data_IF_009840827219
#
_entry.id   IF_009840827219
#
_cell.length_a   1.000
_cell.length_b   1.000
_cell.length_c   1.000
_cell.angle_alpha   90.00
_cell.angle_beta   90.00
_cell.angle_gamma   90.00
#
_symmetry.space_group_name_H-M   'P 1'
#
loop_
_entity.id
_entity.type
_entity.pdbx_description
1 polymer ?
#
# COMPACT_ATOMS: atom_id res chain seq x y z
N UNK A 1 -29.35 5.02 14.97
CA UNK A 1 -27.52 4.38 15.50
C UNK A 1 -27.92 3.09 15.38
N UNK A 2 -27.97 2.04 14.33
CA UNK A 2 -28.16 0.87 14.24
C UNK A 2 -26.97 0.27 15.15
N UNK A 3 -27.23 -0.67 15.94
CA UNK A 3 -26.38 -1.54 16.57
C UNK A 3 -25.90 -2.49 15.24
N UNK A 4 -24.72 -2.48 15.07
CA UNK A 4 -23.96 -3.38 14.05
C UNK A 4 -24.43 -4.95 14.77
N UNK A 5 -24.89 -6.05 14.33
CA UNK A 5 -25.08 -7.24 14.57
C UNK A 5 -23.54 -8.02 15.46
N UNK A 6 -23.58 -7.99 16.50
CA UNK A 6 -23.23 -8.82 17.28
C UNK A 6 -22.79 -10.26 17.04
N UNK A 7 -22.22 -10.42 15.85
CA UNK A 7 -21.47 -11.88 15.45
C UNK A 7 -21.48 -12.98 16.93
N UNK A 8 -21.64 -13.62 17.42
CA UNK A 8 -21.22 -14.72 18.76
C UNK A 8 -19.94 -15.76 18.21
N UNK A 9 -18.77 -15.70 18.48
CA UNK A 9 -17.84 -16.40 17.95
C UNK A 9 -17.06 -17.57 19.29
N UNK A 10 -17.02 -18.47 19.05
CA UNK A 10 -16.42 -19.56 19.86
C UNK A 10 -15.26 -19.96 19.27
N UNK A 11 -14.00 -19.73 19.46
CA UNK A 11 -12.66 -20.19 19.12
C UNK A 11 -12.08 -20.90 20.22
N UNK A 12 -11.42 -22.04 19.53
CA UNK A 12 -10.60 -22.63 20.64
C UNK A 12 -8.87 -22.40 20.27
N UNK A 13 -8.29 -22.20 21.19
CA UNK A 13 -6.88 -20.84 21.19
C UNK A 13 -6.37 -21.70 22.83
N UNK A 14 -4.69 -22.20 22.62
CA UNK A 14 -4.02 -21.84 23.51
C UNK A 14 -3.69 -20.30 24.29
N UNK A 15 -2.63 -20.47 24.92
CA UNK A 15 -2.97 -18.99 25.97
C UNK A 15 -1.99 -18.54 25.00
N UNK A 16 -1.31 -18.58 23.79
CA UNK A 16 -0.38 -17.81 22.68
C UNK A 16 -0.85 -17.60 21.70
N UNK A 17 -2.33 -18.05 21.37
CA UNK A 17 -2.79 -17.20 20.64
C UNK A 17 -3.46 -16.00 20.83
N UNK A 18 -3.10 -15.04 19.69
CA UNK A 18 -3.24 -13.65 20.09
C UNK A 18 -4.91 -13.19 19.10
N UNK A 19 -4.94 -12.07 19.64
CA UNK A 19 -6.21 -11.52 18.82
C UNK A 19 -6.19 -11.81 17.37
N UNK A 20 -4.88 -11.10 17.22
CA UNK A 20 -4.93 -10.60 15.48
C UNK A 20 -4.83 -11.91 14.67
N UNK A 21 -4.66 -13.22 15.32
CA UNK A 21 -4.93 -14.34 14.63
C UNK A 21 -6.11 -15.27 14.29
N UNK A 22 -7.37 -14.67 15.87
CA UNK A 22 -8.47 -15.11 15.89
C UNK A 22 -9.34 -14.12 14.32
N UNK A 23 -9.17 -12.59 14.65
CA UNK A 23 -9.77 -11.95 13.34
C UNK A 23 -9.12 -12.71 11.92
N UNK A 24 -7.84 -12.94 12.13
CA UNK A 24 -7.38 -13.98 10.63
C UNK A 24 -7.93 -14.94 10.20
N UNK A 25 -8.59 -15.59 11.08
CA UNK A 25 -9.46 -16.63 11.40
C UNK A 25 -10.90 -16.80 10.64
N UNK A 26 -11.63 -15.73 11.22
CA UNK A 26 -12.73 -15.16 10.55
C UNK A 26 -12.65 -14.50 9.10
N UNK A 27 -11.62 -13.98 8.89
CA UNK A 27 -11.50 -13.34 7.57
C UNK A 27 -11.33 -14.55 6.65
N UNK A 28 -10.21 -15.69 7.23
CA UNK A 28 -10.31 -16.90 6.31
C UNK A 28 -11.65 -17.78 5.97
N UNK A 29 -12.82 -17.64 6.88
CA UNK A 29 -14.06 -18.15 7.11
C UNK A 29 -14.91 -17.28 6.00
N UNK A 30 -14.45 -16.69 5.36
CA UNK A 30 -15.69 -15.49 4.40
C UNK A 30 -15.92 -14.45 5.48
N UNK A 31 -16.10 -14.27 6.98
CA UNK A 31 -15.93 -13.09 7.51
C UNK A 31 -15.61 -11.71 7.14
N UNK A 32 -16.06 -10.48 8.22
CA UNK A 32 -15.02 -9.37 7.28
C UNK A 32 -13.51 -9.54 7.72
N UNK A 33 -13.00 -8.62 6.93
CA UNK A 33 -11.24 -8.07 6.86
C UNK A 33 -10.94 -8.11 8.20
N UNK A 34 -10.05 -8.58 8.96
CA UNK A 34 -8.89 -8.35 10.05
C UNK A 34 -9.73 -7.14 10.60
N UNK A 35 -8.83 -5.95 9.97
CA UNK A 35 -9.53 -4.58 10.65
C UNK A 35 -10.10 -4.32 10.53
N UNK A 36 -11.42 -4.39 9.76
CA UNK A 36 -13.28 -4.59 9.82
C UNK A 36 -13.45 -5.27 11.04
N UNK A 37 -12.76 -6.18 11.41
CA UNK A 37 -13.28 -7.15 13.03
C UNK A 37 -13.28 -6.36 14.35
N UNK A 38 -13.79 -5.40 15.48
CA UNK A 38 -13.93 -5.37 16.12
C UNK A 38 -13.73 -6.75 17.28
N UNK A 39 -13.37 -7.68 17.72
CA UNK A 39 -13.51 -8.34 18.90
C UNK A 39 -13.72 -8.13 20.53
N UNK A 40 -14.88 -8.29 20.64
CA UNK A 40 -14.73 -8.11 22.04
C UNK A 40 -14.97 -8.77 23.32
N UNK A 41 -14.42 -8.70 24.48
CA UNK A 41 -15.30 -9.98 25.36
C UNK A 41 -15.30 -9.13 26.29
N UNK A 42 -16.77 -9.18 26.71
CA UNK A 42 -17.75 -8.90 27.38
C UNK A 42 -18.10 -7.20 26.64
N UNK A 43 -17.56 -6.27 27.68
CA UNK A 43 -18.18 -4.70 26.89
C UNK A 43 -16.55 -4.72 26.56
N UNK A 44 -16.02 -5.08 26.35
CA UNK A 44 -14.36 -4.57 26.06
C UNK A 44 -14.07 -4.89 24.69
N UNK A 45 -13.24 -4.31 24.14
CA UNK A 45 -12.88 -4.14 22.68
C UNK A 45 -11.33 -4.82 22.92
N UNK A 46 -10.78 -6.01 22.29
CA UNK A 46 -9.64 -6.34 22.62
C UNK A 46 -8.44 -5.78 21.19
N UNK A 47 -7.22 -5.54 21.78
CA UNK A 47 -5.74 -5.15 20.78
C UNK A 47 -5.46 -6.40 20.41
N UNK A 48 -5.03 -6.38 18.82
CA UNK A 48 -4.14 -7.29 17.98
C UNK A 48 -3.39 -8.30 19.04
N UNK A 49 -2.59 -7.24 19.93
CA UNK A 49 -1.72 -7.82 20.61
C UNK A 49 -1.98 -8.72 22.13
N UNK A 50 -3.10 -8.82 22.55
CA UNK A 50 -3.71 -9.80 23.62
C UNK A 50 -3.71 -10.79 22.88
N UNK A 51 -3.31 -11.43 24.36
CA UNK A 51 -3.81 -13.38 23.35
C UNK A 51 -4.71 -13.76 24.71
N UNK A 52 -5.08 -14.89 24.45
CA UNK A 52 -5.65 -16.02 25.15
C UNK A 52 -5.02 -16.14 26.73
N UNK A 53 -3.66 -16.06 26.72
CA UNK A 53 -3.23 -15.97 27.93
C UNK A 53 -3.61 -14.55 29.17
N UNK A 54 -2.66 -13.63 28.06
CA UNK A 54 -3.28 -12.40 28.54
C UNK A 54 -4.74 -11.65 29.16
N UNK A 55 -5.77 -12.46 28.58
CA UNK A 55 -7.26 -12.53 28.66
C UNK A 55 -7.56 -13.03 29.49
N UNK A 56 -6.33 -14.28 30.38
CA UNK A 56 -6.93 -15.32 31.39
C UNK A 56 -8.18 -16.22 30.70
N UNK A 57 -8.10 -16.58 29.22
CA UNK A 57 -8.90 -17.30 28.66
C UNK A 57 -7.98 -18.64 28.59
N UNK A 58 -8.96 -19.45 28.95
CA UNK A 58 -8.28 -21.12 28.94
C UNK A 58 -9.57 -21.85 28.06
N UNK A 59 -8.66 -22.42 27.06
CA UNK A 59 -9.80 -23.47 26.16
C UNK A 59 -10.92 -22.60 25.06
N UNK A 60 -11.68 -22.78 25.16
CA UNK A 60 -13.38 -22.25 24.67
C UNK A 60 -13.34 -20.95 24.73
N UNK A 61 -13.06 -19.79 23.96
CA UNK A 61 -13.21 -18.70 24.58
C UNK A 61 -14.51 -17.98 23.67
N UNK A 62 -15.41 -17.28 24.11
CA UNK A 62 -16.55 -16.74 23.09
C UNK A 62 -16.03 -15.19 23.30
N UNK A 63 -15.86 -15.10 21.87
CA UNK A 63 -16.15 -13.61 21.50
C UNK A 63 -17.39 -12.81 20.72
N UNK A 64 -17.25 -11.98 21.06
CA UNK A 64 -18.54 -10.75 20.07
C UNK A 64 -17.48 -10.53 18.97
N UNK A 65 -17.97 -10.31 18.18
CA UNK A 65 -17.24 -9.68 16.89
C UNK A 65 -18.83 -8.34 16.32
N UNK A 66 -18.26 -7.43 16.35
CA UNK A 66 -18.58 -6.27 15.50
C UNK A 66 -18.03 -5.86 14.76
N UNK A 67 -18.75 -5.87 13.50
CA UNK A 67 -18.33 -5.24 12.62
C UNK A 67 -18.05 -3.82 11.84
N UNK A 68 -16.65 -3.25 11.77
CA UNK A 68 -16.64 -1.83 11.65
C UNK A 68 -17.73 -1.36 10.62
N UNK A 69 -18.63 -0.22 10.78
CA UNK A 69 -19.81 0.02 9.82
C UNK A 69 -19.48 0.77 8.69
N UNK A 70 -18.80 -0.56 7.21
CA UNK A 70 -18.19 0.11 6.47
C UNK A 70 -18.82 -1.07 5.07
N UNK A 71 -19.69 -0.46 4.12
CA UNK A 71 -20.04 -0.98 3.41
C UNK A 71 -18.69 -0.76 1.68
N UNK A 72 -17.88 -1.52 2.27
CA UNK A 72 -17.12 -1.71 1.04
C UNK A 72 -17.29 -1.82 -0.08
N UNK A 73 -18.19 -2.95 -0.67
CA UNK A 73 -18.24 -3.55 -1.76
C UNK A 73 -19.71 -2.68 -2.70
N UNK A 74 -20.30 -2.07 -1.57
CA UNK A 74 -21.23 -1.00 -1.83
C UNK A 74 -20.57 0.15 -2.68
N UNK A 75 -19.73 0.83 -1.72
CA UNK A 75 -18.82 1.75 -1.71
C UNK A 75 -17.92 1.30 -3.49
N UNK A 76 -17.13 0.18 -3.90
CA UNK A 76 -16.51 0.06 -4.76
C UNK A 76 -17.61 0.25 -5.93
N UNK A 77 -19.02 -0.29 -6.14
CA UNK A 77 -20.04 -0.27 -7.01
C UNK A 77 -19.93 1.23 -7.47
N UNK A 78 -20.20 1.93 -6.65
CA UNK A 78 -20.63 3.60 -6.71
C UNK A 78 -19.01 4.64 -7.57
N UNK A 79 -17.98 3.67 -7.13
CA UNK A 79 -16.81 4.14 -7.84
C UNK A 79 -16.74 3.79 -9.14
N UNK A 80 -16.87 2.53 -9.33
CA UNK A 80 -17.01 1.77 -10.73
C UNK A 80 -17.80 2.84 -11.76
N UNK A 81 -19.04 3.19 -11.05
CA UNK A 81 -20.05 4.04 -12.08
C UNK A 81 -19.38 5.19 -12.05
N UNK A 82 -18.43 5.80 -11.11
CA UNK A 82 -18.33 7.16 -11.26
C UNK A 82 -17.62 7.38 -12.88
N UNK A 83 -18.57 8.71 -13.20
CA UNK A 83 -17.84 9.19 -14.50
C UNK A 83 -16.65 10.32 -13.84
N UNK A 84 -15.21 10.48 -15.17
CA UNK A 84 -14.45 11.50 -14.88
C UNK A 84 -14.94 12.50 -15.18
N UNK A 85 -14.57 13.54 -14.15
CA UNK A 85 -15.19 15.36 -13.66
C UNK A 85 -16.57 15.17 -13.23
N UNK A 86 -17.32 14.42 -12.77
CA UNK A 86 -18.68 14.66 -11.86
C UNK A 86 -18.39 14.73 -10.77
N UNK A 87 -19.47 15.02 -9.57
CA UNK A 87 -19.58 14.95 -8.50
C UNK A 87 -18.54 13.83 -7.73
N UNK A 88 -18.20 13.69 -6.69
CA UNK A 88 -17.72 12.66 -6.20
C UNK A 88 -18.48 11.65 -5.45
N UNK A 89 -18.76 10.30 -5.39
CA UNK A 89 -20.36 9.71 -5.11
C UNK A 89 -20.03 9.14 -3.90
N UNK A 90 -18.67 9.02 -2.85
CA UNK A 90 -18.66 8.73 -1.56
C UNK A 90 -18.61 9.74 -0.32
N UNK A 91 -19.57 9.75 0.77
CA UNK A 91 -19.71 10.31 1.73
C UNK A 91 -18.41 11.08 2.16
N UNK A 92 -18.71 11.74 2.95
CA UNK A 92 -17.54 12.36 3.66
C UNK A 92 -17.06 11.26 5.14
N UNK A 93 -18.56 11.02 5.13
CA UNK A 93 -18.04 10.27 6.62
C UNK A 93 -17.61 8.86 6.05
N UNK A 94 -18.46 8.46 5.17
CA UNK A 94 -17.88 7.11 4.75
C UNK A 94 -16.03 6.90 4.52
N UNK A 95 -15.63 8.40 3.82
CA UNK A 95 -14.14 8.33 3.43
C UNK A 95 -13.36 8.54 4.44
N UNK A 96 -13.92 9.18 5.78
CA UNK A 96 -13.28 9.12 7.24
C UNK A 96 -12.91 7.99 7.66
N UNK A 97 -14.01 6.94 7.34
CA UNK A 97 -13.82 5.53 7.91
C UNK A 97 -12.78 4.74 7.15
N UNK A 98 -12.86 4.95 5.59
CA UNK A 98 -11.68 4.25 4.75
C UNK A 98 -10.32 4.88 5.07
N UNK A 99 -10.27 6.36 5.29
CA UNK A 99 -9.34 6.61 5.44
C UNK A 99 -8.49 6.53 7.10
N UNK A 100 -9.27 6.53 8.01
CA UNK A 100 -8.75 5.80 9.63
C UNK A 100 -8.68 4.25 9.11
N UNK A 101 -9.31 3.41 8.67
CA UNK A 101 -8.70 2.15 8.43
C UNK A 101 -7.79 1.63 7.54
N UNK A 102 -7.62 3.04 6.83
CA UNK A 102 -5.91 2.44 5.99
C UNK A 102 -4.84 2.53 6.23
N UNK A 103 -4.86 4.07 7.77
CA UNK A 103 -3.41 4.61 8.09
C UNK A 103 -3.64 3.95 9.28
N UNK A 104 -4.46 3.28 9.87
CA UNK A 104 -4.36 1.78 10.89
C UNK A 104 -3.57 0.39 10.43
N UNK A 105 -4.19 0.49 8.76
CA UNK A 105 -3.38 -0.89 8.78
C UNK A 105 -1.89 -0.42 7.96
N UNK A 106 -1.70 0.47 7.76
CA UNK A 106 -0.25 0.83 7.03
C UNK A 106 0.34 1.04 7.78
N UNK A 107 0.02 1.49 9.26
CA UNK A 107 1.05 1.58 10.47
C UNK A 107 1.38 0.58 10.88
N UNK A 108 0.55 -0.68 10.68
CA UNK A 108 0.53 -2.35 11.47
C UNK A 108 1.70 -2.94 10.43
N UNK A 109 1.70 -2.45 9.11
CA UNK A 109 2.86 -3.12 8.15
C UNK A 109 4.22 -2.30 8.75
N UNK A 110 5.12 -3.51 8.12
CA UNK A 110 6.61 -3.03 8.37
C UNK A 110 6.76 -1.80 6.99
N UNK A 111 7.83 -1.06 6.83
CA UNK A 111 7.97 -0.45 5.95
C UNK A 111 8.67 -1.26 4.39
N UNK A 112 9.28 -2.23 4.67
CA UNK A 112 9.81 -3.15 4.04
C UNK A 112 8.91 -4.92 4.12
N UNK A 113 7.55 -4.85 3.09
CA UNK A 113 6.66 -5.57 3.47
C UNK A 113 7.58 -7.27 2.69
N UNK A 114 7.11 -7.71 3.25
CA UNK A 114 7.94 -9.74 2.82
C UNK A 114 6.49 -10.35 2.10
N UNK A 115 6.55 -10.93 1.15
CA UNK A 115 5.81 -11.06 0.03
C UNK A 115 5.85 -12.72 0.03
N UNK A 116 5.20 -13.89 -0.24
CA UNK A 116 5.11 -15.28 -0.64
C UNK A 116 4.49 -14.83 -2.24
N UNK A 117 5.19 -15.12 -3.13
CA UNK A 117 4.06 -15.73 -4.58
C UNK A 117 3.08 -16.64 -4.15
N UNK A 118 2.16 -16.77 -5.39
CA UNK A 118 2.07 -15.86 -6.40
C UNK A 118 1.81 -14.27 -5.94
N UNK A 119 2.44 -13.51 -6.74
CA UNK A 119 1.28 -12.01 -6.46
C UNK A 119 1.78 -11.20 -7.94
N UNK A 120 0.51 -10.43 -8.16
CA UNK A 120 1.24 -9.70 -9.72
C UNK A 120 1.83 -8.21 -9.48
N UNK A 121 2.77 -7.62 -9.87
CA UNK A 121 3.44 -6.09 -9.55
C UNK A 121 2.82 -4.97 -10.51
N UNK A 122 1.96 -4.08 -9.73
CA UNK A 122 1.49 -3.17 -10.86
C UNK A 122 2.33 -2.19 -10.93
N UNK A 123 2.69 -1.33 -11.99
CA UNK A 123 3.51 -0.06 -11.93
C UNK A 123 2.82 1.18 -11.24
N UNK A 124 3.17 2.47 -12.03
CA UNK A 124 2.49 3.65 -12.37
C UNK A 124 1.27 3.52 -12.67
N UNK A 125 0.04 3.84 -12.22
CA UNK A 125 -1.47 4.40 -12.49
C UNK A 125 -1.59 5.60 -13.18
N UNK A 126 -0.79 6.63 -12.21
CA UNK A 126 -1.07 8.15 -12.93
C UNK A 126 -3.23 8.61 -13.20
N UNK A 127 -3.64 7.95 -11.78
CA UNK A 127 -5.08 8.40 -12.30
C UNK A 127 -5.85 7.98 -13.09
N UNK A 128 -4.98 6.78 -13.74
CA UNK A 128 -6.00 6.16 -15.07
C UNK A 128 -6.83 5.52 -14.32
N UNK A 129 -8.47 5.16 -13.43
CA UNK A 129 -8.37 4.55 -13.23
C UNK A 129 -9.54 3.86 -14.24
N UNK A 130 -9.82 4.19 -15.12
CA UNK A 130 -10.09 2.91 -16.44
C UNK A 130 -9.17 1.53 -16.16
N UNK A 131 -8.09 1.67 -16.41
CA UNK A 131 -6.64 1.08 -16.25
C UNK A 131 -6.94 0.38 -15.27
N UNK A 132 -6.54 0.71 -13.94
CA UNK A 132 -7.07 0.02 -12.93
C UNK A 132 -8.59 -0.94 -12.89
N UNK A 133 -9.59 -0.45 -13.36
CA UNK A 133 -10.58 -1.64 -13.22
C UNK A 133 -10.42 -2.23 -14.68
N UNK A 134 -9.46 -2.54 -15.14
CA UNK A 134 -8.98 -3.09 -16.13
C UNK A 134 -8.84 -4.84 -15.65
N UNK A 135 -7.41 -4.02 -15.22
CA UNK A 135 -6.32 -4.94 -14.48
C UNK A 135 -6.98 -5.72 -13.14
N UNK A 136 -8.14 -5.28 -12.46
CA UNK A 136 -8.66 -6.11 -11.42
C UNK A 136 -10.13 -7.24 -12.75
N UNK A 137 -10.35 -6.48 -13.83
CA UNK A 137 -11.29 -7.42 -14.39
C UNK A 137 -10.47 -8.69 -14.97
N UNK A 138 -9.54 -8.61 -15.70
CA UNK A 138 -8.44 -9.12 -16.43
C UNK A 138 -7.73 -10.27 -15.53
N UNK A 139 -7.32 -9.89 -14.21
CA UNK A 139 -6.30 -10.46 -13.69
C UNK A 139 -6.62 -10.94 -12.21
N UNK A 140 -8.25 -10.12 -11.89
CA UNK A 140 -9.20 -10.80 -10.79
C UNK A 140 -8.53 -10.06 -9.68
N UNK A 141 -9.41 -9.36 -8.83
CA UNK A 141 -9.38 -8.47 -7.99
C UNK A 141 -8.61 -8.77 -6.68
N UNK A 142 -8.64 -8.14 -5.66
CA UNK A 142 -7.51 -8.19 -4.83
C UNK A 142 -8.18 -9.45 -3.53
N UNK A 143 -9.25 -9.60 -3.59
CA UNK A 143 -10.16 -10.87 -3.42
C UNK A 143 -9.71 -12.20 -4.04
N UNK A 144 -9.59 -12.28 -5.25
CA UNK A 144 -9.31 -13.60 -6.43
C UNK A 144 -7.69 -13.35 -6.45
N UNK A 145 -6.85 -12.60 -6.54
CA UNK A 145 -5.40 -12.48 -6.52
C UNK A 145 -4.66 -11.61 -5.69
N UNK A 146 -3.04 -11.87 -5.39
CA UNK A 146 -2.43 -11.02 -4.58
C UNK A 146 -1.31 -9.99 -5.78
N UNK A 147 -1.34 -9.03 -4.81
CA UNK A 147 -0.86 -7.97 -5.36
C UNK A 147 -0.19 -6.94 -4.76
N UNK A 148 1.08 -6.79 -5.42
CA UNK A 148 2.03 -5.20 -5.14
C UNK A 148 2.36 -4.16 -5.94
N UNK A 149 1.64 -2.60 -5.35
CA UNK A 149 1.65 -1.79 -6.39
C UNK A 149 2.80 -0.75 -6.22
N UNK A 150 3.89 0.17 -7.31
CA UNK A 150 4.68 0.40 -7.15
C UNK A 150 4.51 1.93 -6.41
N UNK A 151 3.36 2.65 -6.32
CA UNK A 151 3.09 3.58 -6.00
C UNK A 151 3.14 4.38 -7.93
N UNK A 152 2.79 5.54 -7.47
CA UNK A 152 2.22 6.82 -8.34
C UNK A 152 1.00 6.64 -8.76
N UNK A 153 0.23 6.50 -8.13
CA UNK A 153 -0.94 5.95 -8.04
C UNK A 153 -2.16 7.40 -9.13
N UNK A 154 -1.77 8.25 -8.19
CA UNK A 154 -2.44 9.99 -8.26
C UNK A 154 -1.59 10.69 -9.88
N UNK A 155 -1.96 12.12 -9.94
CA UNK A 155 -1.58 12.92 -10.86
C UNK A 155 -1.58 13.01 -12.20
N UNK A 156 -1.47 13.53 -13.18
CA UNK A 156 -1.96 13.45 -14.31
C UNK A 156 -2.77 12.97 -15.25
N UNK A 157 -3.38 12.20 -14.95
CA UNK A 157 -5.13 11.54 -14.86
C UNK A 157 -6.20 12.42 -14.22
N UNK A 158 -7.46 12.01 -15.26
CA UNK A 158 -8.28 12.82 -14.78
C UNK A 158 -9.51 12.34 -13.68
N UNK A 159 -9.08 10.77 -13.17
CA UNK A 159 -9.47 10.03 -12.21
C UNK A 159 -8.95 9.53 -10.80
N UNK A 160 -7.70 10.15 -10.39
CA UNK A 160 -6.91 10.06 -9.36
C UNK A 160 -7.55 9.63 -8.38
N UNK A 161 -8.81 10.46 -7.66
CA UNK A 161 -9.58 10.10 -6.34
C UNK A 161 -10.23 8.83 -6.41
N UNK A 162 -10.78 8.14 -7.33
CA UNK A 162 -11.45 7.29 -7.77
C UNK A 162 -10.57 5.96 -7.64
N UNK A 163 -9.34 6.08 -8.82
CA UNK A 163 -8.12 5.51 -8.22
C UNK A 163 -7.51 4.93 -6.95
N UNK A 164 -7.39 5.92 -6.35
CA UNK A 164 -6.31 6.22 -4.86
C UNK A 164 -7.77 5.50 -3.81
N UNK A 165 -9.44 5.67 -3.83
CA UNK A 165 -10.09 5.58 -3.31
C UNK A 165 -10.59 4.17 -3.20
N UNK A 166 -10.14 3.21 -4.09
CA UNK A 166 -10.59 1.77 -4.98
C UNK A 166 -9.55 1.14 -4.01
N UNK A 167 -8.86 1.37 -4.40
CA UNK A 167 -7.13 0.76 -3.65
C UNK A 167 -7.14 0.81 -2.38
N UNK A 168 -7.70 1.73 -1.73
CA UNK A 168 -7.69 1.92 -0.17
C UNK A 168 -9.00 1.09 0.04
N UNK A 169 -9.82 0.91 -0.83
CA UNK A 169 -11.06 0.18 -0.61
C UNK A 169 -10.45 -1.17 -0.49
N UNK A 170 -9.93 -2.01 -1.64
CA UNK A 170 -9.81 -2.74 -1.35
C UNK A 170 -8.48 -3.13 -0.16
N UNK A 171 -7.70 -2.40 0.45
CA UNK A 171 -6.97 -2.45 1.05
C UNK A 171 -7.36 -2.73 2.24
N UNK A 172 -8.64 -2.02 2.48
CA UNK A 172 -9.33 -2.01 3.82
C UNK A 172 -9.68 -3.41 4.01
N UNK A 173 -10.10 -4.15 3.20
CA UNK A 173 -10.94 -5.51 2.84
C UNK A 173 -10.09 -6.47 2.86
N UNK A 174 -8.54 -6.50 1.89
CA UNK A 174 -7.49 -7.56 1.72
C UNK A 174 -6.86 -7.33 2.04
N UNK A 175 -5.85 -6.54 3.37
CA UNK A 175 -4.94 -5.85 3.84
C UNK A 175 -3.44 -6.98 3.70
N UNK A 176 -3.70 -8.00 3.45
CA UNK A 176 -2.54 -9.19 3.16
C UNK A 176 -2.81 -9.65 2.15
N UNK A 177 -3.81 -9.21 1.20
CA UNK A 177 -3.38 -10.11 -0.48
C UNK A 177 -3.07 -8.24 -1.66
N UNK A 178 -3.96 -7.38 -0.80
CA UNK A 178 -2.74 -5.78 -1.21
C UNK A 178 -2.07 -5.00 -0.82
N UNK A 179 -0.92 -4.76 -1.40
CA UNK A 179 0.70 -3.86 -0.99
C UNK A 179 0.46 -2.57 -1.61
N UNK A 180 0.66 -1.60 -1.01
CA UNK A 180 1.11 -0.46 -1.90
C UNK A 180 1.59 0.05 -1.43
N UNK A 181 2.50 0.32 -1.75
CA UNK A 181 4.55 0.93 -1.86
C UNK A 181 3.87 2.59 -2.10
N UNK A 182 4.15 3.78 -1.45
CA UNK A 182 4.33 4.88 -1.47
C UNK A 182 5.22 5.01 -2.27
N UNK A 183 4.68 5.92 -3.54
CA UNK A 183 5.62 6.60 -4.88
C UNK A 183 6.13 7.99 -4.83
N UNK A 184 6.69 8.59 -5.63
CA UNK A 184 6.44 10.02 -5.36
C UNK A 184 5.26 11.12 -5.52
N UNK A 185 4.46 10.58 -6.18
CA UNK A 185 2.96 11.39 -6.26
C UNK A 185 2.51 11.45 -5.33
N UNK A 186 2.58 10.02 -4.22
CA UNK A 186 2.19 9.92 -2.85
C UNK A 186 2.87 11.27 -1.72
N UNK A 187 3.60 12.17 -2.59
CA UNK A 187 4.33 13.38 -1.43
C UNK A 187 3.68 14.68 -1.68
N UNK A 188 3.21 15.18 -0.86
CA UNK A 188 2.78 16.98 -0.79
C UNK A 188 3.15 17.84 -1.68
N UNK A 189 4.38 17.71 -1.69
CA UNK A 189 5.12 18.88 -2.75
C UNK A 189 4.97 18.60 -3.94
N UNK A 190 4.66 16.92 -4.27
CA UNK A 190 4.67 16.60 -6.08
C UNK A 190 2.91 16.75 -5.91
N UNK A 191 1.93 16.07 -5.49
CA UNK A 191 0.60 16.47 -5.85
C UNK A 191 -0.04 17.41 -5.61
N UNK A 192 0.34 18.74 -4.81
CA UNK A 192 0.25 20.12 -5.45
C UNK A 192 0.37 20.26 -6.54
N UNK A 193 1.04 19.92 -7.74
CA UNK A 193 1.28 20.94 -8.69
C UNK A 193 0.80 19.89 -9.79
N UNK A 194 0.84 18.46 -9.66
CA UNK A 194 0.71 17.65 -11.05
C UNK A 194 -0.72 17.18 -10.94
N UNK A 195 -1.77 17.63 -10.43
CA UNK A 195 -3.21 17.20 -10.63
C UNK A 195 -4.16 16.97 -9.38
N UNK A 196 -3.59 16.53 -8.59
CA UNK A 196 -4.39 15.78 -7.82
C UNK A 196 -5.19 16.60 -6.33
N UNK A 197 -4.20 17.85 -6.55
CA UNK A 197 -5.00 19.00 -5.60
C UNK A 197 -5.60 19.93 -6.07
N UNK A 198 -5.73 19.89 -7.16
CA UNK A 198 -6.77 20.21 -8.03
C UNK A 198 -8.22 19.95 -8.11
N UNK A 199 -7.66 18.41 -8.53
CA UNK A 199 -8.87 17.26 -8.14
C UNK A 199 -9.74 17.02 -6.86
N UNK A 200 -9.35 17.61 -6.06
CA UNK A 200 -9.55 17.08 -4.60
C UNK A 200 -10.41 18.86 -4.33
N UNK A 201 -9.88 19.93 -4.55
CA UNK A 201 -10.56 21.02 -4.46
C UNK A 201 -11.24 21.28 -5.44
N UNK A 202 -11.53 20.49 -6.82
CA UNK A 202 -12.56 20.94 -7.37
C UNK A 202 -13.93 19.71 -7.26
N UNK A 203 -13.78 18.89 -6.83
CA UNK A 203 -14.97 17.88 -6.55
C UNK A 203 -15.25 17.62 -5.05
N UNK A 204 -13.78 17.63 -4.03
CA UNK A 204 -14.46 17.35 -2.80
C UNK A 204 -14.28 18.71 -1.92
N UNK A 205 -13.15 18.88 -1.65
CA UNK A 205 -12.42 19.90 -0.64
C UNK A 205 -10.93 20.17 -0.47
N UNK A 206 -10.25 20.84 0.03
CA UNK A 206 -9.24 21.53 0.30
C UNK A 206 -8.92 20.01 1.66
N UNK A 207 -9.70 20.28 2.62
CA UNK A 207 -9.57 19.47 3.69
C UNK A 207 -9.22 17.94 3.03
N UNK A 208 -9.76 17.49 2.63
CA UNK A 208 -9.84 16.42 1.38
C UNK A 208 -8.66 15.84 1.30
N UNK A 209 -7.76 17.01 0.35
CA UNK A 209 -6.49 16.79 -0.01
C UNK A 209 -5.56 16.37 1.20
N UNK A 210 -5.34 17.38 2.28
CA UNK A 210 -4.76 16.75 3.36
C UNK A 210 -5.13 16.12 4.16
N UNK A 211 -6.30 14.85 4.57
CA UNK A 211 -6.21 13.58 4.41
C UNK A 211 -5.91 12.76 4.04
N UNK A 212 -5.60 12.66 2.41
CA UNK A 212 -5.12 11.75 1.45
C UNK A 212 -3.24 12.01 1.81
N UNK A 213 -3.08 13.44 1.94
CA UNK A 213 -1.59 13.47 1.96
C UNK A 213 -1.16 12.67 3.63
N UNK A 214 -1.74 12.71 4.70
CA UNK A 214 -2.09 11.81 6.12
C UNK A 214 -1.44 10.09 5.56
N UNK A 215 -3.06 9.95 4.95
CA UNK A 215 -2.35 8.36 4.45
C UNK A 215 -1.26 8.28 3.93
N UNK A 216 -0.75 8.96 2.99
CA UNK A 216 0.41 8.65 1.99
C UNK A 216 1.97 8.63 2.58
N UNK A 217 1.24 9.32 3.82
CA UNK A 217 2.94 9.87 5.26
C UNK A 217 3.06 8.16 5.80
N UNK A 218 1.82 7.38 6.09
CA UNK A 218 1.69 6.17 6.48
C UNK A 218 2.12 5.14 5.35
N UNK A 219 2.56 4.67 4.11
CA UNK A 219 2.40 4.34 3.33
C UNK A 219 4.05 3.50 3.63
N UNK A 220 4.26 1.98 3.24
CA UNK A 220 5.27 1.24 3.34
C UNK A 220 6.03 1.73 1.72
N UNK A 221 7.51 1.60 1.98
CA UNK A 221 8.10 2.16 0.86
C UNK A 221 8.49 0.98 -0.12
N UNK A 222 9.28 -0.34 0.12
CA UNK A 222 9.53 -1.28 -0.18
C UNK A 222 8.65 -2.36 0.42
N UNK A 223 8.84 -3.70 -0.88
CA UNK A 223 8.30 -4.76 -1.05
C UNK A 223 9.54 -5.86 -1.28
N UNK A 224 9.52 -6.80 -0.88
CA UNK A 224 9.94 -8.43 -1.31
C UNK A 224 9.50 -9.34 -1.37
N UNK A 225 9.54 -9.97 -2.59
CA UNK A 225 8.45 -11.44 -3.16
C UNK A 225 9.82 -12.42 -2.79
N UNK A 226 9.26 -13.37 -2.52
CA UNK A 226 10.02 -14.94 -2.12
C UNK A 226 11.72 -14.63 -1.49
N UNK A 227 11.86 -13.19 -0.91
CA UNK A 227 13.15 -12.76 -0.73
C UNK A 227 13.97 -12.75 -1.54
N UNK A 228 13.58 -12.66 -3.11
CA UNK A 228 14.14 -12.75 -4.01
C UNK A 228 14.23 -11.62 -5.21
N UNK A 229 12.86 -10.66 -5.12
CA UNK A 229 12.52 -9.86 -6.05
C UNK A 229 12.81 -8.33 -5.15
N UNK A 230 13.33 -7.63 -5.47
CA UNK A 230 13.13 -6.11 -4.39
C UNK A 230 12.67 -5.28 -5.50
N UNK A 231 11.20 -4.70 -4.66
CA UNK A 231 10.41 -3.66 -5.03
C UNK A 231 10.46 -2.58 -4.48
N UNK A 232 10.78 -1.46 -5.43
CA UNK A 232 10.94 -0.33 -4.98
C UNK A 232 10.30 0.72 -6.17
N UNK A 233 9.24 1.91 -5.53
CA UNK A 233 9.12 3.12 -6.43
C UNK A 233 9.68 3.48 -7.16
N UNK A 234 10.78 4.02 -7.05
CA UNK A 234 11.71 4.64 -7.95
C UNK A 234 12.97 3.95 -8.19
N UNK A 235 13.78 3.96 -7.32
CA UNK A 235 15.35 3.40 -7.25
C UNK A 235 15.99 2.87 -5.76
N UNK A 236 17.32 2.83 -5.74
CA UNK A 236 18.12 2.78 -4.82
C UNK A 236 18.51 4.17 -4.28
N UNK A 237 19.11 3.28 -3.04
CA UNK A 237 20.13 4.18 -1.95
C UNK A 237 21.16 3.90 -1.62
N UNK A 238 22.41 4.72 -1.54
CA UNK A 238 23.35 4.28 -0.76
C UNK A 238 23.81 4.04 0.41
N UNK A 239 22.59 4.01 0.69
CA UNK A 239 22.49 3.08 2.68
C UNK A 239 22.09 1.96 2.53
N UNK A 240 21.91 1.36 1.44
CA UNK A 240 21.61 0.07 0.87
C UNK A 240 22.72 -1.07 0.50
N UNK A 241 23.95 -0.31 0.59
CA UNK A 241 24.20 -1.07 -0.48
C UNK A 241 25.18 -1.89 0.63
N UNK A 242 25.03 -2.57 1.64
CA UNK A 242 25.93 -3.70 2.49
C UNK A 242 24.99 -4.47 2.60
N UNK A 243 25.40 -5.35 2.84
CA UNK A 243 24.38 -6.60 3.45
C UNK A 243 23.98 -6.37 4.78
N UNK A 244 22.60 -6.80 4.70
CA UNK A 244 21.63 -6.28 6.13
C UNK A 244 21.59 -4.85 6.34
N UNK A 245 21.57 -4.58 5.39
CA UNK A 245 20.72 -2.97 5.65
C UNK A 245 19.47 -2.69 5.52
N UNK A 246 19.04 -4.17 5.15
CA UNK A 246 17.62 -3.69 4.74
C UNK A 246 16.55 -3.12 6.27
N UNK A 247 16.77 -4.02 6.74
CA UNK A 247 16.71 -3.34 8.11
C UNK A 247 16.49 -2.06 8.64
N UNK A 248 17.16 -1.10 8.11
CA UNK A 248 17.34 0.38 7.58
C UNK A 248 15.81 1.15 7.07
N UNK A 249 15.56 0.37 6.11
CA UNK A 249 13.80 0.45 5.70
C UNK A 249 12.94 0.20 6.58
N UNK A 250 12.83 -0.38 7.46
CA UNK A 250 12.28 -0.60 8.40
C UNK A 250 11.87 -0.14 9.57
N UNK A 251 13.55 1.21 9.94
CA UNK A 251 13.52 2.07 10.55
C UNK A 251 12.74 3.46 10.39
N UNK A 252 12.06 3.31 9.04
CA UNK A 252 11.95 4.68 8.80
C UNK A 252 10.80 4.59 9.55
N UNK A 253 10.64 5.77 10.27
CA UNK A 253 9.24 6.04 11.05
C UNK A 253 8.06 6.70 10.47
N UNK A 254 7.30 6.26 10.94
CA UNK A 254 5.68 6.73 9.77
C UNK A 254 4.51 7.12 11.28
N UNK A 255 3.92 8.44 10.92
CA UNK A 255 3.78 8.91 9.58
C UNK A 255 5.12 10.05 9.75
N UNK A 256 5.61 9.62 8.67
CA UNK A 256 6.41 10.97 7.59
C UNK A 256 6.03 11.90 6.32
N UNK A 257 6.79 12.82 6.31
CA UNK A 257 7.12 13.84 5.09
C UNK A 257 8.16 13.08 4.16
N UNK A 258 8.30 13.07 2.83
CA UNK A 258 9.51 13.08 2.34
C UNK A 258 10.72 14.03 2.71
N UNK A 259 11.59 13.58 3.27
CA UNK A 259 12.67 14.20 3.44
C UNK A 259 13.36 14.88 2.20
N UNK A 260 14.40 16.32 2.47
CA UNK A 260 15.26 16.69 1.15
C UNK A 260 16.17 15.84 0.88
N UNK A 261 16.62 14.50 1.73
CA UNK A 261 17.83 13.64 1.48
C UNK A 261 17.81 12.40 2.15
N UNK A 262 18.16 11.49 1.90
CA UNK A 262 18.27 9.73 2.89
C UNK A 262 17.64 8.88 2.50
N UNK A 263 17.65 7.67 2.71
CA UNK A 263 16.95 6.78 2.52
C UNK A 263 15.91 7.09 1.67
N UNK A 264 14.62 7.37 2.49
CA UNK A 264 13.44 7.60 1.85
C UNK A 264 13.34 8.72 0.62
N UNK A 265 14.08 9.58 0.56
CA UNK A 265 13.85 10.43 -0.65
C UNK A 265 15.26 9.69 -1.83
N UNK A 266 16.14 8.98 -1.40
CA UNK A 266 16.45 7.80 -2.50
C UNK A 266 15.88 6.88 -3.41
N UNK A 267 14.87 6.40 -2.24
CA UNK A 267 14.22 5.31 -2.70
C UNK A 267 12.85 5.65 -3.88
N UNK A 268 12.57 6.73 -3.13
CA UNK A 268 11.22 7.80 -3.97
C UNK A 268 11.86 8.56 -5.34
N UNK A 269 12.95 9.17 -5.40
CA UNK A 269 13.79 9.95 -6.09
C UNK A 269 14.90 9.37 -6.81
N UNK A 270 15.14 7.72 -6.82
CA UNK A 270 16.25 7.70 -7.40
C UNK A 270 16.31 7.10 -8.92
N UNK A 271 16.58 7.07 -10.06
CA UNK A 271 16.64 6.95 -11.43
C UNK A 271 17.85 6.16 -12.06
N UNK A 272 17.34 5.10 -12.37
CA UNK A 272 18.99 4.77 -13.43
C UNK A 272 19.06 5.32 -14.42
N UNK A 273 20.01 5.30 -14.89
CA UNK A 273 20.80 6.05 -16.18
C UNK A 273 21.77 5.78 -16.68
N UNK A 274 21.69 5.24 -17.94
CA UNK A 274 22.85 4.01 -18.94
C UNK A 274 24.12 4.91 -18.90
N UNK A 275 23.86 6.69 -18.79
CA UNK A 275 25.23 7.37 -19.29
C UNK A 275 25.84 8.19 -17.76
N UNK A 276 25.37 7.32 -16.57
CA UNK A 276 25.81 7.39 -15.32
C UNK A 276 27.21 6.29 -14.92
N UNK A 277 27.84 6.66 -13.91
CA UNK A 277 28.75 5.47 -13.10
C UNK A 277 28.46 5.54 -11.32
N UNK A 278 27.95 4.47 -11.26
CA UNK A 278 27.81 4.58 -9.63
C UNK A 278 26.59 5.51 -9.10
N UNK A 279 26.59 6.17 -8.45
CA UNK A 279 25.15 7.23 -7.61
C UNK A 279 25.92 8.36 -7.96
N UNK A 280 24.95 8.82 -8.69
CA UNK A 280 25.50 10.47 -9.12
C UNK A 280 24.21 11.42 -8.44
N UNK A 281 24.35 12.29 -8.10
CA UNK A 281 23.58 13.31 -7.57
C UNK A 281 23.18 14.57 -8.73
N UNK A 282 22.15 14.51 -9.44
CA UNK A 282 21.98 15.24 -10.42
C UNK A 282 21.17 16.60 -9.99
N UNK A 283 21.44 17.34 -8.96
CA UNK A 283 20.50 18.53 -8.77
C UNK A 283 19.22 17.78 -7.64
N UNK A 284 19.05 18.77 -6.65
CA UNK A 284 17.88 18.41 -5.66
C UNK A 284 16.84 18.48 -6.45
N UNK A 285 16.43 17.02 -6.72
CA UNK A 285 14.91 16.55 -7.72
C UNK A 285 15.43 14.86 -8.60
N UNK A 286 17.07 14.67 -8.71
CA UNK A 286 16.89 13.61 -9.14
C UNK A 286 18.72 13.03 -8.39
N UNK A 287 18.46 12.17 -7.80
CA UNK A 287 19.55 10.66 -7.44
C UNK A 287 19.32 9.66 -9.00
N UNK A 288 20.82 9.74 -9.25
CA UNK A 288 20.84 8.36 -10.53
C UNK A 288 22.01 7.56 -9.98
N UNK A 289 21.57 6.40 -10.60
CA UNK A 289 22.72 5.27 -10.22
C UNK A 289 22.80 4.69 -12.06
N UNK A 290 24.08 3.90 -12.05
CA UNK A 290 24.79 3.22 -13.41
C UNK A 290 24.35 1.98 -13.34
N UNK A 291 24.15 1.19 -14.70
CA UNK A 291 24.17 -0.43 -14.51
C UNK A 291 25.12 -0.86 -13.67
N UNK A 292 26.05 -0.46 -13.34
CA UNK A 292 27.68 -1.08 -12.66
C UNK A 292 27.27 -1.16 -11.62
N UNK A 293 25.89 -0.61 -10.83
CA UNK A 293 25.49 -0.97 -9.15
C UNK A 293 24.18 -1.51 -9.17
N UNK A 294 23.85 -2.03 -10.14
CA UNK A 294 22.71 -2.81 -10.38
C UNK A 294 23.03 -4.84 -10.06
N UNK A 295 23.75 -4.86 -10.80
CA UNK A 295 24.38 -6.66 -10.22
C UNK A 295 25.08 -6.26 -8.88
N UNK A 296 26.31 -5.68 -8.32
CA UNK A 296 26.58 -5.84 -6.88
C UNK A 296 25.63 -5.80 -5.97
N UNK A 297 24.24 -4.98 -6.06
CA UNK A 297 24.21 -4.54 -5.34
C UNK A 297 22.62 -5.90 -5.12
N UNK A 298 22.36 -6.78 -6.24
CA UNK A 298 21.73 -8.01 -6.40
C UNK A 298 22.63 -9.32 -5.79
N UNK A 299 23.57 -8.99 -5.66
CA UNK A 299 24.51 -9.66 -5.54
C UNK A 299 24.50 -10.32 -4.36
N UNK A 300 24.78 -8.93 -3.35
CA UNK A 300 25.00 -8.50 -2.18
C UNK A 300 23.66 -8.71 -0.85
N UNK A 301 22.79 -8.85 -1.76
CA UNK A 301 21.50 -8.73 -0.84
C UNK A 301 21.09 -10.37 -1.39
N UNK A 302 21.82 -10.84 -2.43
CA UNK A 302 21.27 -12.24 -2.71
C UNK A 302 19.59 -12.11 -3.35
N UNK A 303 19.25 -11.33 -4.12
CA UNK A 303 18.44 -11.13 -4.88
C UNK A 303 18.53 -11.47 -6.86
N UNK A 304 17.87 -11.54 -7.11
CA UNK A 304 17.72 -11.94 -8.71
C UNK A 304 17.22 -10.82 -9.68
N UNK A 305 16.35 -10.11 -8.87
CA UNK A 305 15.57 -8.67 -9.81
C UNK A 305 15.33 -7.59 -8.95
N UNK A 306 15.25 -6.34 -9.57
CA UNK A 306 14.91 -5.45 -9.09
C UNK A 306 13.52 -4.70 -10.04
N UNK A 307 12.22 -4.31 -9.22
CA UNK A 307 11.46 -4.04 -10.07
C UNK A 307 10.88 -2.58 -9.27
N UNK A 308 10.89 -2.03 -10.40
CA UNK A 308 10.49 -0.76 -10.11
C UNK A 308 9.33 0.03 -10.59
N UNK A 309 8.74 0.92 -10.06
CA UNK A 309 7.37 2.13 -10.92
C UNK A 309 8.00 2.94 -12.24
N UNK A 310 7.84 3.24 -13.45
CA UNK A 310 8.20 4.53 -13.83
C UNK A 310 7.06 4.32 -15.15
N UNK A 311 7.29 5.48 -15.97
CA UNK A 311 6.40 5.78 -17.21
C UNK A 311 7.45 4.91 -18.10
N UNK A 312 6.76 3.90 -19.18
CA UNK A 312 7.31 3.61 -20.10
C UNK A 312 6.48 2.93 -20.80
N UNK A 313 6.35 2.91 -22.06
CA UNK A 313 5.82 3.04 -23.39
C UNK A 313 4.89 1.61 -24.10
N UNK A 314 5.97 0.75 -23.42
CA UNK A 314 5.29 -0.83 -23.84
C UNK A 314 5.14 -1.29 -22.55
N UNK A 315 4.78 -0.73 -21.44
CA UNK A 315 3.98 -1.29 -20.13
C UNK A 315 5.25 -1.51 -19.26
N UNK A 316 6.13 -2.45 -19.79
CA UNK A 316 7.75 -2.48 -18.89
C UNK A 316 9.18 -2.22 -19.85
N UNK A 317 9.90 -2.33 -18.92
CA UNK A 317 11.46 -2.13 -20.10
C UNK A 317 12.21 -2.51 -18.90
N UNK A 318 13.42 -3.39 -19.31
CA UNK A 318 14.44 -3.85 -18.53
C UNK A 318 15.42 -2.76 -19.15
N UNK A 319 16.28 -1.69 -17.61
CA UNK A 319 17.49 -0.94 -18.20
C UNK A 319 18.79 -1.92 -17.76
N UNK A 320 19.18 -1.18 -19.30
CA UNK A 320 21.03 -1.71 -20.03
C UNK A 320 21.37 -3.03 -19.67
N UNK A 321 20.41 -3.82 -20.28
CA UNK A 321 20.87 -5.56 -19.99
C UNK A 321 21.19 -5.80 -18.52
N UNK A 322 20.42 -5.18 -17.06
CA UNK A 322 20.75 -5.66 -16.18
C UNK A 322 19.31 -6.78 -15.25
N UNK A 323 19.05 -6.69 -14.73
CA UNK A 323 18.25 -7.48 -13.60
C UNK A 323 17.38 -6.53 -13.04
N UNK A 324 17.13 -5.39 -13.65
CA UNK A 324 16.12 -4.15 -13.06
C UNK A 324 15.09 -3.94 -14.18
N UNK A 325 13.95 -4.48 -13.86
CA UNK A 325 12.62 -3.66 -15.15
C UNK A 325 11.98 -2.56 -14.23
N UNK A 326 11.19 -1.79 -15.01
CA UNK A 326 10.28 -0.95 -14.82
C UNK A 326 9.50 -1.27 -15.22
N UNK A 327 8.02 -0.98 -14.68
CA UNK A 327 6.98 -1.54 -14.71
C UNK A 327 6.24 0.02 -14.79
N UNK A 328 5.37 -0.14 -15.88
CA UNK A 328 3.46 1.10 -16.33
C UNK A 328 2.49 0.56 -16.09
N UNK A 329 1.52 0.71 -15.26
CA UNK A 329 -0.12 -0.04 -15.32
C UNK A 329 -0.69 1.06 -15.83
N UNK A 330 -0.36 2.21 -16.64
CA UNK A 330 -1.59 3.34 -17.07
C UNK A 330 -1.41 3.68 -18.79
N UNK A 331 -1.05 2.40 -18.82
CA UNK A 331 -1.88 2.64 -20.68
C UNK A 331 -2.48 1.63 -21.13
#
# INVERSE_FOLDING_TARGET
MGEFPRELLVFEGGEGTSIREVKARVAASGGPGVFLQNLMLEDRTLRDDETFGSLSLAGDATLYMVAKDLDVMGLLERLRSSKPRTEWPISQEDLEKVVDLAVEIFLSEPCLVDLAAPVNVCGAVMGNFQQLCWIFDRLGDPGQAKYVFLGSYVDRGDQSIETMATLLLFKCRYPDRLVLLRGRHECQSINRIYGFYDECRRRCSLKFWKTWTNVFNCMPCCARIQHRILCVPNGLSLDLQNAGTFDKINRIVRPTDVPDEGLLYDLLWGEPDQRVRGFVDEVRMRSCFGPDVVAPFLETHGLDLICRSALVEEGFEFFAGTPLVALASSI
#
